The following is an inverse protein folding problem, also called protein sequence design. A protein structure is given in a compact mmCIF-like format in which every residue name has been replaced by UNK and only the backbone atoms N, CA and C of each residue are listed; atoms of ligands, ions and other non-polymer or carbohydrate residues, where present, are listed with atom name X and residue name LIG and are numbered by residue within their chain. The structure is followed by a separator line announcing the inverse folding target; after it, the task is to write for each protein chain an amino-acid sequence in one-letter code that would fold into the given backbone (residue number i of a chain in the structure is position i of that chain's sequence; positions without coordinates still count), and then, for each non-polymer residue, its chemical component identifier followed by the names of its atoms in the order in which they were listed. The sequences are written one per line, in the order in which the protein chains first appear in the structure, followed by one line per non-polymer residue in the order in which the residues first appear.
data_IF_141518861044
#
_entry.id   IF_141518861044
#
_cell.length_a   1.000
_cell.length_b   1.000
_cell.length_c   1.000
_cell.angle_alpha   90.00
_cell.angle_beta   90.00
_cell.angle_gamma   90.00
#
_symmetry.space_group_name_H-M   'P 1'
#
loop_
_entity.id
_entity.type
_entity.pdbx_description
1 polymer ?
#
# COMPACT_ATOMS: atom_id res chain seq x y z
N UNK A 1 28.54 -27.01 -14.58
CA UNK A 1 27.38 -25.67 -15.14
C UNK A 1 27.05 -24.75 -16.24
N UNK A 2 26.10 -24.94 -17.29
CA UNK A 2 26.35 -24.47 -18.29
C UNK A 2 26.03 -22.64 -18.28
N UNK A 3 25.99 -22.11 -18.71
CA UNK A 3 25.88 -20.48 -18.70
C UNK A 3 24.68 -20.25 -18.52
N UNK A 4 23.59 -21.29 -18.92
CA UNK A 4 22.12 -21.56 -18.69
C UNK A 4 21.65 -21.40 -17.39
N UNK A 5 21.97 -22.44 -16.93
CA UNK A 5 21.93 -22.65 -15.44
C UNK A 5 22.41 -21.84 -14.30
N UNK A 6 23.57 -21.03 -14.14
CA UNK A 6 23.62 -20.01 -13.70
C UNK A 6 22.87 -18.88 -13.79
N UNK A 7 22.43 -18.55 -14.65
CA UNK A 7 21.26 -17.07 -15.49
C UNK A 7 19.72 -17.50 -14.39
N UNK A 8 19.54 -18.80 -14.86
CA UNK A 8 18.07 -19.17 -14.31
C UNK A 8 18.32 -19.34 -12.53
N UNK A 9 19.28 -19.99 -12.09
CA UNK A 9 19.59 -19.83 -10.46
C UNK A 9 19.92 -18.51 -10.14
N UNK A 10 20.30 -17.33 -10.43
CA UNK A 10 20.41 -15.92 -10.27
C UNK A 10 19.33 -15.08 -10.42
N UNK A 11 18.05 -15.55 -11.05
CA UNK A 11 16.78 -15.18 -11.65
C UNK A 11 15.92 -15.69 -10.67
N UNK A 12 16.17 -16.64 -9.95
CA UNK A 12 15.21 -17.41 -8.77
C UNK A 12 15.41 -16.74 -7.63
N UNK A 13 16.86 -16.27 -7.19
CA UNK A 13 17.74 -15.68 -6.18
C UNK A 13 16.90 -14.19 -6.01
N UNK A 14 16.82 -13.75 -7.43
CA UNK A 14 16.05 -11.97 -7.36
C UNK A 14 14.83 -12.60 -7.21
N UNK A 15 14.00 -12.82 -7.74
CA UNK A 15 12.49 -13.51 -7.78
C UNK A 15 12.70 -13.57 -6.16
N UNK A 16 12.82 -14.55 -5.30
CA UNK A 16 12.46 -14.96 -3.86
C UNK A 16 12.85 -14.23 -2.99
N UNK A 17 14.35 -12.62 -3.29
CA UNK A 17 14.56 -11.48 -2.75
C UNK A 17 13.27 -10.39 -3.13
N UNK A 18 12.68 -10.05 -4.40
CA UNK A 18 11.58 -9.28 -5.09
C UNK A 18 9.94 -10.04 -3.84
N UNK A 19 10.15 -11.33 -3.98
CA UNK A 19 8.48 -11.38 -3.39
C UNK A 19 8.82 -11.16 -2.20
N UNK A 20 10.10 -11.76 -0.62
CA UNK A 20 10.16 -11.34 0.77
C UNK A 20 10.28 -9.55 0.53
N UNK A 21 10.80 -8.88 -0.38
CA UNK A 21 10.31 -7.13 -0.44
C UNK A 21 9.05 -6.93 -0.88
N UNK A 22 7.70 -7.59 -1.64
CA UNK A 22 6.57 -6.99 -1.99
C UNK A 22 5.97 -7.41 -0.58
N UNK A 23 6.49 -8.77 0.20
CA UNK A 23 5.51 -9.19 1.31
C UNK A 23 5.85 -8.64 2.84
N UNK A 24 6.88 -7.93 2.82
CA UNK A 24 7.21 -6.72 3.57
C UNK A 24 6.41 -5.55 3.38
N UNK A 25 6.30 -4.75 2.32
CA UNK A 25 5.55 -3.66 2.08
C UNK A 25 4.38 -4.40 2.24
N UNK A 26 3.51 -5.12 1.84
CA UNK A 26 2.36 -5.47 2.02
C UNK A 26 1.97 -5.57 3.66
N UNK A 27 2.77 -5.96 4.07
CA UNK A 27 2.82 -6.52 5.95
C UNK A 27 2.52 -4.77 6.70
N UNK A 28 3.77 -3.97 6.26
CA UNK A 28 4.00 -2.64 6.47
C UNK A 28 2.55 -1.75 6.24
N UNK A 29 2.07 -1.92 4.89
CA UNK A 29 1.05 -1.10 4.58
C UNK A 29 -0.17 -1.40 5.72
N UNK A 30 -0.73 -2.53 5.95
CA UNK A 30 -1.56 -3.41 6.60
C UNK A 30 -1.66 -2.59 7.90
N UNK A 31 -0.28 -2.86 8.74
CA UNK A 31 0.14 -2.36 10.44
C UNK A 31 -0.42 -0.79 9.65
N UNK A 32 -0.12 -0.06 9.20
CA UNK A 32 -0.10 1.12 8.94
C UNK A 32 -1.68 1.41 8.76
N UNK A 33 -2.41 0.77 7.82
CA UNK A 33 -3.64 0.89 7.53
C UNK A 33 -4.64 0.85 9.02
N UNK A 34 -4.67 -0.30 9.93
CA UNK A 34 -4.99 0.05 11.39
C UNK A 34 -4.20 1.27 12.40
N UNK A 35 -3.86 1.68 11.71
CA UNK A 35 -2.89 2.75 12.69
C UNK A 35 -3.60 3.96 12.36
N UNK A 36 -4.00 4.42 10.96
CA UNK A 36 -5.03 4.97 10.38
C UNK A 36 -6.50 5.22 11.09
N UNK A 37 -6.89 3.57 11.08
CA UNK A 37 -8.50 3.54 10.88
C UNK A 37 -8.28 3.90 12.79
N UNK A 38 -7.48 3.56 13.55
CA UNK A 38 -7.10 4.01 15.16
C UNK A 38 -7.34 5.79 15.26
N UNK A 39 -6.15 6.37 14.34
CA UNK A 39 -6.35 7.89 14.58
C UNK A 39 -7.77 8.60 13.73
N UNK A 40 -8.10 8.18 12.93
CA UNK A 40 -9.70 8.35 12.05
C UNK A 40 -11.02 8.23 13.64
N UNK A 41 -10.23 6.99 14.67
CA UNK A 41 -11.55 6.69 15.71
C UNK A 41 -11.47 7.81 16.49
N UNK A 42 -10.02 8.47 16.63
CA UNK A 42 -9.53 9.70 17.60
C UNK A 42 -9.90 10.61 17.33
N UNK A 43 -10.54 10.87 16.16
CA UNK A 43 -10.62 12.00 15.20
C UNK A 43 -12.08 11.86 15.91
N UNK A 44 -13.09 10.86 15.07
CA UNK A 44 -14.28 11.03 15.59
C UNK A 44 -14.88 11.00 17.25
N UNK A 45 -13.80 10.56 18.40
CA UNK A 45 -14.27 10.74 19.55
C UNK A 45 -13.85 12.26 20.03
N UNK A 46 -12.81 12.51 19.58
CA UNK A 46 -12.56 14.36 19.99
C UNK A 46 -13.56 14.93 18.97
N UNK A 47 -14.10 14.55 17.98
CA UNK A 47 -15.10 15.69 17.66
C UNK A 47 -16.07 15.31 18.15
N UNK A 48 -16.63 14.31 19.06
CA UNK A 48 -17.69 13.72 19.61
C UNK A 48 -17.37 14.78 21.12
N UNK A 49 -16.71 15.19 21.36
CA UNK A 49 -16.20 16.25 22.40
C UNK A 49 -16.11 17.18 22.79
N UNK A 50 -16.07 17.81 21.25
CA UNK A 50 -16.61 19.37 20.99
C UNK A 50 -18.11 19.79 20.90
N UNK A 51 -18.80 18.53 20.42
CA UNK A 51 -19.94 18.95 20.25
C UNK A 51 -21.01 18.43 21.46
N UNK A 52 -20.30 17.35 22.57
CA UNK A 52 -21.18 17.56 24.09
C UNK A 52 -20.70 18.53 24.42
N UNK A 53 -19.64 19.26 24.50
CA UNK A 53 -19.17 20.75 25.75
C UNK A 53 -19.99 21.85 24.54
N UNK A 54 -20.47 21.76 23.59
CA UNK A 54 -21.51 22.79 22.51
C UNK A 54 -22.84 22.84 22.96
N UNK A 55 -23.28 21.78 23.05
CA UNK A 55 -24.72 20.90 23.37
C UNK A 55 -24.52 21.62 25.46
N UNK A 56 -23.64 20.95 26.03
CA UNK A 56 -23.78 21.32 27.53
C UNK A 56 -23.97 22.95 27.55
N UNK A 57 -23.20 23.90 26.97
CA UNK A 57 -22.80 25.13 27.21
C UNK A 57 -24.96 25.73 26.52
N UNK A 58 -24.84 24.69 25.52
CA UNK A 58 -26.35 25.07 25.02
C UNK A 58 -27.84 24.76 26.02
N UNK A 59 -27.39 23.89 26.75
CA UNK A 59 -28.62 23.46 27.75
C UNK A 59 -28.35 24.50 28.98
N UNK A 60 -27.25 25.11 29.51
CA UNK A 60 -26.96 25.98 30.14
C UNK A 60 -27.43 27.56 30.29
N UNK A 61 -27.00 27.99 28.64
CA UNK A 61 -27.90 28.87 28.13
C UNK A 61 -29.95 28.52 28.18
N UNK A 62 -30.23 27.95 27.96
CA UNK A 62 -31.53 27.66 27.94
C UNK A 62 -32.41 27.28 29.39
N UNK A 63 -31.08 26.75 30.44
CA UNK A 63 -31.54 26.57 32.07
C UNK A 63 -32.02 28.21 32.08
N UNK A 64 -30.91 29.08 31.99
CA UNK A 64 -30.64 30.83 32.40
C UNK A 64 -31.98 31.37 31.49
N UNK A 65 -32.34 31.08 30.63
CA UNK A 65 -33.71 31.67 29.93
C UNK A 65 -34.67 31.53 30.76
N UNK A 66 -34.81 29.97 30.92
CA UNK A 66 -35.95 29.37 31.29
C UNK A 66 -36.25 30.15 32.70
N UNK A 67 -35.16 30.07 33.79
CA UNK A 67 -35.09 30.34 35.39
C UNK A 67 -35.53 31.80 35.18
N UNK A 68 -34.46 32.67 34.28
CA UNK A 68 -34.65 34.04 34.57
C UNK A 68 -36.45 34.34 34.01
N UNK A 69 -36.90 34.07 33.22
CA UNK A 69 -38.18 33.93 32.69
C UNK A 69 -39.20 33.77 33.79
N UNK A 70 -38.91 32.46 34.77
CA UNK A 70 -39.82 32.57 35.81
C UNK A 70 -39.71 33.39 37.08
N UNK A 71 -38.75 33.96 36.97
CA UNK A 71 -38.11 34.90 38.50
C UNK A 71 -37.24 34.12 39.30
N UNK A 72 -36.72 32.99 39.03
CA UNK A 72 -36.45 32.40 39.81
C UNK A 72 -34.76 32.02 40.00
N UNK A 73 -34.28 33.09 39.74
CA UNK A 73 -33.29 33.15 39.28
C UNK A 73 -32.12 34.36 41.00
N UNK A 74 -31.45 34.02 41.18
CA UNK A 74 -30.92 34.90 42.38
C UNK A 74 -29.92 35.77 41.78
N UNK A 75 -29.37 36.92 42.01
CA UNK A 75 -27.49 37.72 41.29
C UNK A 75 -26.65 36.68 41.94
N UNK A 76 -26.64 36.01 43.12
CA UNK A 76 -25.52 34.88 43.59
C UNK A 76 -25.89 33.20 42.25
N UNK A 77 -26.94 32.97 42.04
CA UNK A 77 -27.27 32.08 40.82
C UNK A 77 -26.75 32.37 39.50
N UNK A 78 -27.04 33.38 39.06
CA UNK A 78 -26.45 34.48 38.00
C UNK A 78 -24.63 34.39 37.96
N UNK A 79 -23.79 34.74 38.73
CA UNK A 79 -22.68 34.55 38.86
C UNK A 79 -22.25 33.23 38.89
N UNK A 80 -22.88 32.31 39.76
CA UNK A 80 -22.43 30.80 39.52
C UNK A 80 -22.93 30.40 37.89
N UNK A 81 -23.64 30.60 37.41
CA UNK A 81 -23.86 30.36 36.11
C UNK A 81 -23.00 31.12 35.14
N UNK A 82 -22.37 32.50 35.20
CA UNK A 82 -21.47 33.36 34.67
C UNK A 82 -20.16 32.58 35.04
N UNK A 83 -19.67 31.64 35.71
CA UNK A 83 -18.46 30.70 35.91
C UNK A 83 -18.63 29.86 35.50
N UNK A 84 -19.77 28.91 35.33
CA UNK A 84 -20.10 27.81 34.83
C UNK A 84 -19.88 27.78 33.36
N UNK A 85 -20.56 29.24 32.70
CA UNK A 85 -20.42 29.00 31.33
C UNK A 85 -19.00 29.33 31.30
N UNK A 86 -18.00 30.64 31.34
CA UNK A 86 -16.58 30.70 31.58
C UNK A 86 -15.82 29.30 30.97
N UNK A 87 -16.08 28.10 32.59
CA UNK A 87 -15.70 27.31 32.56
C UNK A 87 -16.14 25.98 31.26
N UNK A 88 -17.28 25.92 30.96
CA UNK A 88 -17.75 25.39 29.42
C UNK A 88 -17.14 26.06 28.26
N UNK A 89 -16.79 26.95 28.38
CA UNK A 89 -16.09 27.63 27.55
C UNK A 89 -14.54 27.36 26.95
N UNK A 90 -13.86 27.47 27.71
CA UNK A 90 -12.48 27.04 28.15
C UNK A 90 -12.65 25.46 27.99
N UNK A 91 -13.30 24.78 28.38
CA UNK A 91 -13.46 22.79 27.89
C UNK A 91 -13.75 23.02 26.50
N UNK A 92 -14.92 23.56 25.68
CA UNK A 92 -15.33 23.51 24.58
C UNK A 92 -13.84 23.98 23.69
N UNK A 93 -12.94 25.27 24.12
CA UNK A 93 -11.78 25.58 23.32
C UNK A 93 -11.20 24.12 23.34
N UNK A 94 -10.38 23.53 24.58
CA UNK A 94 -9.58 22.30 24.57
C UNK A 94 -10.18 21.68 23.70
N UNK A 95 -11.17 20.95 23.88
CA UNK A 95 -11.70 20.29 23.06
C UNK A 95 -11.44 20.34 21.87
N UNK A 96 -11.82 21.41 20.83
CA UNK A 96 -11.59 21.70 19.86
C UNK A 96 -10.11 21.58 19.25
N UNK A 97 -9.35 22.23 20.16
CA UNK A 97 -7.52 22.09 19.97
C UNK A 97 -6.94 20.30 19.49
N UNK A 98 -8.14 19.75 20.61
CA UNK A 98 -8.09 18.24 20.82
C UNK A 98 -8.48 17.76 19.58
N UNK A 99 -9.41 18.04 19.24
CA UNK A 99 -9.72 17.46 17.36
C UNK A 99 -8.83 18.57 16.43
N UNK A 100 -8.35 19.23 16.37
CA UNK A 100 -7.33 19.64 15.78
C UNK A 100 -6.44 19.21 15.68
N UNK A 101 -5.68 18.91 16.77
CA UNK A 101 -4.23 17.72 16.91
C UNK A 101 -4.55 16.36 16.53
N UNK A 102 -5.85 15.76 16.80
CA UNK A 102 -6.09 14.78 16.30
C UNK A 102 -6.06 14.31 14.73
N UNK A 103 -6.93 15.72 14.22
CA UNK A 103 -6.87 15.97 12.49
C UNK A 103 -5.48 15.73 11.93
N UNK A 104 -4.57 16.85 12.77
CA UNK A 104 -3.53 16.27 12.09
C UNK A 104 -2.95 15.46 12.04
N UNK A 105 -2.51 14.34 13.48
CA UNK A 105 -2.40 13.22 13.31
C UNK A 105 -2.87 12.27 12.65
N UNK A 106 -4.16 11.95 12.11
CA UNK A 106 -4.74 11.32 11.03
C UNK A 106 -3.99 11.57 9.87
N UNK A 107 -4.33 13.08 9.17
CA UNK A 107 -3.76 13.56 7.99
C UNK A 107 -2.30 12.85 7.90
N UNK A 108 -1.37 13.15 8.81
CA UNK A 108 -0.34 12.36 9.03
C UNK A 108 -0.29 11.00 8.31
N UNK A 109 -0.92 10.16 9.25
CA UNK A 109 -0.73 8.81 8.97
C UNK A 109 -1.55 8.21 7.89
N UNK A 110 -2.40 9.01 7.24
CA UNK A 110 -2.97 8.48 5.63
C UNK A 110 -1.75 9.36 4.97
N UNK A 111 -1.18 9.71 5.03
CA UNK A 111 0.12 10.38 3.98
C UNK A 111 1.06 9.40 4.19
N UNK A 112 1.29 8.49 5.65
CA UNK A 112 2.55 7.56 5.93
C UNK A 112 1.86 6.27 4.81
N UNK A 113 0.49 6.28 5.00
CA UNK A 113 -0.15 5.07 4.46
C UNK A 113 -0.37 5.01 2.93
N UNK A 114 -0.24 6.64 2.68
CA UNK A 114 -0.15 6.98 0.74
C UNK A 114 1.26 6.39 0.00
N UNK A 115 2.40 7.37 0.83
CA UNK A 115 3.72 6.29 0.66
C UNK A 115 3.70 4.89 1.19
N UNK A 116 3.72 3.88 1.98
CA UNK A 116 3.56 2.66 1.73
C UNK A 116 2.45 2.11 0.62
N UNK A 117 1.63 2.49 0.28
CA UNK A 117 1.06 2.30 -1.04
C UNK A 117 1.68 2.28 -2.54
N UNK A 118 2.40 3.18 -2.25
CA UNK A 118 3.49 3.56 -3.27
C UNK A 118 4.54 2.88 -3.45
N UNK A 119 5.08 2.04 -2.25
CA UNK A 119 5.85 1.64 -2.57
C UNK A 119 5.89 -0.01 -2.28
N UNK A 120 4.50 -0.45 -1.82
CA UNK A 120 4.03 -1.60 -1.96
C UNK A 120 3.85 -1.93 -3.79
N UNK A 121 2.77 -0.51 -4.21
CA UNK A 121 3.14 -0.72 -5.94
C UNK A 121 4.06 -0.62 -7.09
N UNK A 122 5.34 -0.14 -6.14
CA UNK A 122 6.86 -0.38 -7.10
C UNK A 122 7.46 -1.64 -6.62
N UNK A 123 7.30 -2.55 -5.40
CA UNK A 123 7.30 -3.32 -5.57
C UNK A 123 7.02 -4.59 -6.43
N UNK A 124 5.79 -4.52 -6.56
CA UNK A 124 5.07 -5.34 -7.92
C UNK A 124 5.54 -5.19 -8.92
N UNK A 125 5.31 -4.13 -9.34
CA UNK A 125 6.20 -3.45 -10.76
C UNK A 125 7.56 -4.02 -11.23
N UNK A 126 8.74 -4.28 -9.85
CA UNK A 126 9.72 -5.04 -9.64
C UNK A 126 9.60 -6.14 -9.75
N UNK A 127 8.36 -6.98 -9.31
CA UNK A 127 7.76 -8.83 -9.52
C UNK A 127 7.93 -8.71 -11.20
N UNK A 128 6.68 -8.29 -11.59
CA UNK A 128 5.77 -8.13 -12.84
C UNK A 128 7.09 -8.03 -13.94
N UNK A 129 8.11 -6.88 -13.74
CA UNK A 129 9.84 -6.92 -14.43
C UNK A 129 10.52 -7.89 -14.33
N UNK A 130 10.98 -8.42 -13.36
CA UNK A 130 11.77 -9.89 -13.48
C UNK A 130 11.06 -10.94 -13.79
N UNK A 131 9.78 -11.05 -13.89
CA UNK A 131 8.83 -11.94 -14.76
C UNK A 131 8.65 -12.10 -16.30
N UNK A 132 8.25 -10.68 -16.65
CA UNK A 132 8.68 -10.32 -18.21
C UNK A 132 10.16 -10.95 -18.84
N UNK A 133 11.47 -10.21 -18.09
CA UNK A 133 12.88 -10.93 -18.20
C UNK A 133 12.80 -12.28 -18.15
N UNK A 134 12.52 -13.13 -17.24
CA UNK A 134 12.58 -14.35 -17.33
C UNK A 134 11.73 -15.24 -18.25
N UNK A 135 10.74 -14.50 -18.91
CA UNK A 135 10.00 -15.02 -19.74
C UNK A 135 10.46 -14.74 -21.48
N UNK A 136 10.97 -13.71 -21.08
CA UNK A 136 11.96 -13.12 -22.64
C UNK A 136 13.27 -14.08 -22.76
N UNK A 137 14.18 -14.28 -21.37
CA UNK A 137 15.16 -15.15 -21.72
C UNK A 137 14.78 -16.87 -21.86
N UNK A 138 13.63 -16.91 -21.37
CA UNK A 138 12.99 -18.48 -21.83
C UNK A 138 12.32 -18.39 -23.27
N UNK A 139 12.41 -17.55 -23.80
CA UNK A 139 11.80 -17.70 -25.05
C UNK A 139 13.44 -17.52 -25.97
N UNK A 140 14.18 -16.89 -25.33
CA UNK A 140 15.48 -16.67 -26.69
C UNK A 140 16.04 -18.02 -26.54
N UNK A 141 16.31 -18.92 -25.86
CA UNK A 141 16.68 -19.94 -24.81
C UNK A 141 16.21 -21.18 -26.27
N UNK A 142 14.65 -21.24 -25.92
CA UNK A 142 13.84 -22.03 -26.85
C UNK A 142 14.13 -21.86 -28.35
N UNK A 143 14.74 -20.64 -29.04
CA UNK A 143 14.68 -20.12 -30.32
C UNK A 143 15.96 -20.64 -30.69
N UNK A 144 17.06 -19.91 -29.19
CA UNK A 144 18.84 -20.82 -29.97
C UNK A 144 18.37 -22.65 -30.08
N UNK A 145 17.54 -23.32 -28.99
CA UNK A 145 17.47 -24.57 -29.13
C UNK A 145 17.40 -24.71 -30.63
N UNK A 146 16.11 -24.50 -31.18
CA UNK A 146 15.20 -24.71 -32.40
C UNK A 146 16.35 -24.67 -33.50
N UNK A 147 17.19 -23.39 -33.75
CA UNK A 147 17.97 -22.93 -34.22
C UNK A 147 19.13 -23.62 -34.99
N UNK A 148 19.61 -24.80 -33.29
CA UNK A 148 20.97 -25.44 -33.29
C UNK A 148 20.29 -27.33 -33.63
N UNK A 149 19.05 -27.68 -33.53
CA UNK A 149 18.20 -28.67 -33.94
C UNK A 149 17.77 -28.58 -35.23
N UNK A 150 17.45 -27.63 -36.21
CA UNK A 150 17.81 -26.96 -37.56
C UNK A 150 18.69 -27.19 -38.15
N UNK A 151 19.94 -26.28 -37.39
CA UNK A 151 21.08 -27.12 -38.18
C UNK A 151 21.69 -27.95 -37.85
N UNK A 152 21.81 -28.75 -36.86
CA UNK A 152 22.09 -30.49 -36.50
C UNK A 152 21.40 -31.53 -37.84
N UNK A 153 19.74 -30.67 -38.52
CA UNK A 153 18.74 -31.91 -39.38
C UNK A 153 19.99 -31.28 -40.38
N UNK A 154 20.14 -30.22 -41.09
CA UNK A 154 20.82 -29.95 -42.02
C UNK A 154 21.58 -30.35 -42.62
N UNK A 155 22.89 -30.37 -41.53
CA UNK A 155 23.61 -31.25 -41.78
C UNK A 155 23.71 -32.75 -41.33
N UNK A 156 22.56 -33.78 -40.82
CA UNK A 156 22.31 -34.96 -41.02
C UNK A 156 21.26 -35.15 -42.92
N UNK A 157 20.73 -34.03 -43.37
CA UNK A 157 20.45 -33.83 -44.95
C UNK A 157 21.62 -34.15 -46.05
N UNK A 158 22.76 -33.22 -45.21
CA UNK A 158 23.87 -32.76 -46.35
C UNK A 158 24.54 -34.44 -46.21
N UNK A 159 24.62 -34.73 -45.27
CA UNK A 159 25.33 -36.44 -45.20
C UNK A 159 24.84 -37.24 -46.00
N UNK A 160 23.24 -37.40 -45.61
CA UNK A 160 22.80 -38.23 -46.36
C UNK A 160 22.49 -38.69 -47.83
N UNK A 161 22.48 -37.50 -48.40
CA UNK A 161 22.38 -37.10 -49.83
C UNK A 161 23.98 -37.00 -50.50
N UNK A 162 25.18 -36.81 -49.71
CA UNK A 162 26.67 -37.12 -50.01
C UNK A 162 26.97 -38.38 -49.79
N UNK A 163 26.21 -38.95 -49.39
CA UNK A 163 26.36 -40.77 -49.59
C UNK A 163 25.70 -41.33 -50.55
N UNK A 164 24.75 -40.66 -50.95
CA UNK A 164 24.15 -41.19 -51.74
C UNK A 164 24.95 -40.81 -53.49
N UNK A 165 25.31 -39.33 -53.70
CA UNK A 165 25.98 -39.12 -54.88
C UNK A 165 26.95 -40.08 -54.68
N UNK A 166 27.93 -40.37 -53.47
CA UNK A 166 29.27 -41.16 -53.96
C UNK A 166 28.36 -42.67 -54.35
N UNK A 167 27.63 -42.93 -53.83
CA UNK A 167 27.00 -44.52 -54.59
C UNK A 167 26.70 -44.59 -55.52
N UNK A 168 26.94 -43.45 -56.34
CA UNK A 168 25.89 -43.24 -57.96
C UNK A 168 27.18 -43.05 -58.92
N UNK A 169 28.55 -43.05 -58.09
CA UNK A 169 29.76 -42.68 -59.07
C UNK A 169 30.63 -44.06 -58.94
N UNK A 170 30.38 -44.80 -58.28
CA UNK A 170 31.24 -46.26 -57.94
C UNK A 170 30.38 -47.51 -58.57
N UNK A 171 29.26 -47.07 -59.31
CA UNK A 171 28.51 -48.35 -60.09
C UNK A 171 28.76 -48.44 -61.61
N UNK A 172 29.98 -47.35 -61.80
CA UNK A 172 30.20 -46.99 -63.34
C UNK A 172 31.60 -47.15 -64.09
N UNK A 173 31.93 -48.49 -63.58
CA UNK A 173 33.04 -49.23 -63.75
C UNK A 173 33.38 -50.25 -64.51
#
# INVERSE_FOLDING_TARGET
MTSSDAIKSTLDALRRLREVRHRKAAIDKMRQHRVTEQTAQSVADARARVVRELAARHALAQRVTSDAGQARMSPRGLQDTVVEDLSRMRAAGLAHEDAERAGEQHRQEEGRLAELQTRLNRAQANLDKLERVASDAGRSARLAQQAREDDEADEAALRRHGVSAESLLDDGR
#
